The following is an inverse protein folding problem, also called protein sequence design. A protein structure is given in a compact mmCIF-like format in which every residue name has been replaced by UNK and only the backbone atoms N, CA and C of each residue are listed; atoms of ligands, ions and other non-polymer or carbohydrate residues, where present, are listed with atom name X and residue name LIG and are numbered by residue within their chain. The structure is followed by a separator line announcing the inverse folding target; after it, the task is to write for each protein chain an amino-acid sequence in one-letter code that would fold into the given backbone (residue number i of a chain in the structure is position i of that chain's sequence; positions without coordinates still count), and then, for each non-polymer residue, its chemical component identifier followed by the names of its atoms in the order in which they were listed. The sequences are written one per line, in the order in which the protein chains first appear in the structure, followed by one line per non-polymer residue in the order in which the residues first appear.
data_IF_662768747062
#
_entry.id   IF_662768747062
#
_cell.length_a   1.000
_cell.length_b   1.000
_cell.length_c   1.000
_cell.angle_alpha   90.00
_cell.angle_beta   90.00
_cell.angle_gamma   90.00
#
_symmetry.space_group_name_H-M   'P 1'
#
loop_
_entity.id
_entity.type
_entity.pdbx_description
1 polymer ?
#
# COMPACT_ATOMS: atom_id res chain seq x y z
N UNK A 1 8.53 14.72 23.86
CA UNK A 1 7.79 13.70 23.67
C UNK A 1 8.06 13.34 22.75
N UNK A 2 7.95 11.80 22.61
CA UNK A 2 8.53 11.26 21.66
C UNK A 2 6.95 10.24 20.75
N UNK A 3 6.61 10.52 19.74
CA UNK A 3 5.31 10.19 19.27
C UNK A 3 5.37 8.72 19.29
N UNK A 4 4.96 7.84 19.53
CA UNK A 4 5.40 6.59 19.82
C UNK A 4 4.78 6.07 17.98
N UNK A 5 5.73 6.11 17.13
CA UNK A 5 4.99 5.07 15.78
C UNK A 5 4.55 3.61 16.28
N UNK A 6 3.53 2.99 16.29
CA UNK A 6 2.71 2.09 16.34
C UNK A 6 3.79 1.28 15.88
N UNK A 7 4.08 0.07 16.32
CA UNK A 7 5.20 -1.53 16.02
C UNK A 7 4.40 -1.69 14.53
N UNK A 8 4.98 -1.10 13.32
CA UNK A 8 5.07 -1.98 12.20
C UNK A 8 4.78 -3.49 12.12
N UNK A 9 3.42 -4.05 12.19
CA UNK A 9 3.46 -5.34 11.76
C UNK A 9 4.57 -6.00 11.08
N UNK A 10 5.51 -6.58 11.72
CA UNK A 10 6.70 -7.28 11.00
C UNK A 10 5.76 -8.50 9.86
N UNK A 11 5.69 -8.29 8.54
CA UNK A 11 4.91 -8.87 7.69
C UNK A 11 5.82 -10.15 8.01
N UNK A 12 5.50 -11.40 8.74
CA UNK A 12 5.87 -12.87 8.55
C UNK A 12 6.32 -13.09 6.67
N UNK A 13 7.32 -13.05 6.28
CA UNK A 13 7.75 -14.03 5.37
C UNK A 13 7.48 -15.12 5.06
N UNK A 14 6.63 -15.78 3.98
CA UNK A 14 7.00 -17.13 4.38
C UNK A 14 8.21 -17.74 3.41
N UNK A 15 8.79 -18.80 3.70
CA UNK A 15 9.79 -19.37 3.96
C UNK A 15 10.20 -19.22 2.17
N UNK A 16 11.42 -19.07 1.83
CA UNK A 16 11.81 -19.34 0.21
C UNK A 16 11.65 -20.22 -0.67
N UNK A 17 10.91 -20.90 -1.62
CA UNK A 17 10.48 -21.99 -2.51
C UNK A 17 9.21 -21.99 -2.62
N UNK A 18 8.19 -21.65 -2.67
CA UNK A 18 7.09 -21.25 -3.48
C UNK A 18 7.15 -19.90 -3.63
N UNK A 19 6.82 -18.81 -4.62
CA UNK A 19 6.77 -18.00 -5.99
C UNK A 19 6.07 -17.22 -4.36
N UNK A 20 6.42 -16.10 -3.74
CA UNK A 20 5.33 -15.12 -2.84
C UNK A 20 4.43 -14.43 -3.61
N UNK A 21 3.39 -14.63 -3.57
CA UNK A 21 2.25 -13.90 -4.13
C UNK A 21 1.76 -12.46 -3.12
N UNK A 22 2.16 -11.43 -3.90
CA UNK A 22 1.10 -10.45 -3.14
C UNK A 22 -0.24 -10.75 -2.65
N UNK A 23 -0.61 -9.98 -1.31
CA UNK A 23 -2.04 -10.45 -1.45
C UNK A 23 -2.58 -8.91 -1.32
N UNK A 24 -4.14 -8.64 -1.13
CA UNK A 24 -4.82 -7.54 -1.00
C UNK A 24 -4.35 -7.16 0.89
N UNK A 25 -4.43 -6.06 0.96
CA UNK A 25 -4.12 -5.83 2.25
C UNK A 25 -5.21 -5.45 3.32
N UNK A 26 -5.44 -6.28 4.43
CA UNK A 26 -6.84 -5.71 5.08
C UNK A 26 -6.74 -4.16 5.67
N UNK A 27 -7.35 -3.26 5.60
CA UNK A 27 -7.56 -1.69 5.85
C UNK A 27 -7.87 -2.09 7.37
N UNK A 28 -7.03 -0.95 8.70
CA UNK A 28 -6.88 -1.19 9.62
C UNK A 28 -8.51 -0.12 10.31
N UNK A 29 -9.10 -0.06 9.25
CA UNK A 29 -10.92 0.55 8.99
C UNK A 29 -11.64 0.36 8.28
N UNK A 30 -12.91 0.22 8.50
CA UNK A 30 -14.18 0.22 7.94
C UNK A 30 -14.43 1.04 6.69
N UNK A 31 -14.92 0.89 5.43
CA UNK A 31 -15.19 1.69 4.50
C UNK A 31 -16.16 2.65 4.85
N UNK A 32 -16.86 2.59 5.77
CA UNK A 32 -17.45 3.87 6.10
C UNK A 32 -16.87 4.73 7.17
N UNK A 33 -15.82 4.45 7.87
CA UNK A 33 -15.12 4.95 9.03
C UNK A 33 -14.69 6.38 8.62
N UNK A 34 -13.99 6.76 7.42
CA UNK A 34 -13.90 7.61 6.86
C UNK A 34 -14.75 8.84 6.57
N UNK A 35 -15.90 8.25 7.00
CA UNK A 35 -16.96 9.36 6.51
C UNK A 35 -16.82 10.72 7.16
N UNK A 36 -17.24 12.22 7.08
CA UNK A 36 -17.51 12.22 5.70
C UNK A 36 -16.93 12.91 4.60
N UNK A 37 -15.40 12.85 4.75
CA UNK A 37 -14.93 12.99 4.48
C UNK A 37 -14.69 12.19 2.95
N UNK A 38 -14.86 10.55 3.39
CA UNK A 38 -14.54 9.84 2.05
C UNK A 38 -15.73 9.13 1.98
N UNK A 39 -16.80 8.55 1.35
CA UNK A 39 -17.92 8.16 1.40
C UNK A 39 -17.30 6.40 1.11
N UNK A 40 -18.11 5.52 1.54
CA UNK A 40 -18.22 4.11 1.63
C UNK A 40 -17.85 3.47 0.58
N UNK A 41 -18.85 3.96 -0.70
CA UNK A 41 -18.51 3.33 -1.88
C UNK A 41 -17.40 3.88 -2.32
N UNK A 42 -16.72 4.98 -2.19
CA UNK A 42 -15.88 5.50 -2.95
C UNK A 42 -14.00 4.35 -2.12
N UNK A 43 -14.75 4.27 -1.14
CA UNK A 43 -13.54 3.78 -0.09
C UNK A 43 -13.46 1.75 -0.81
N UNK A 44 -15.04 0.95 -0.71
CA UNK A 44 -14.67 0.09 -1.07
C UNK A 44 -14.51 -0.04 -2.43
N UNK A 45 -14.94 0.90 -3.42
CA UNK A 45 -14.24 0.51 -4.94
C UNK A 45 -12.72 0.63 -5.02
N UNK A 46 -12.33 2.06 -4.51
CA UNK A 46 -10.85 1.64 -4.23
C UNK A 46 -9.79 0.92 -3.69
N UNK A 47 -10.67 0.30 -2.97
CA UNK A 47 -9.71 -0.85 -1.84
C UNK A 47 -9.90 -2.21 -2.88
N UNK A 48 -11.58 -2.96 -3.24
CA UNK A 48 -11.86 -4.05 -3.77
C UNK A 48 -11.65 -4.11 -4.58
N UNK A 49 -11.64 -3.03 -5.94
CA UNK A 49 -11.69 -3.18 -7.38
C UNK A 49 -10.09 -2.54 -8.09
N UNK A 50 -9.56 -1.42 -7.41
CA UNK A 50 -8.54 -0.91 -7.79
C UNK A 50 -7.39 -1.43 -7.27
N UNK A 51 -7.31 -1.74 -5.84
CA UNK A 51 -6.02 -2.15 -5.41
C UNK A 51 -5.69 -3.81 -5.59
N UNK A 52 -7.25 -4.57 -5.51
CA UNK A 52 -7.27 -5.46 -5.92
C UNK A 52 -6.78 -5.95 -7.35
N UNK A 53 -7.36 -5.07 -8.40
CA UNK A 53 -6.49 -5.06 -9.92
C UNK A 53 -5.26 -5.11 -9.94
N UNK A 54 -4.60 -4.35 -9.45
CA UNK A 54 -2.86 -3.79 -9.39
C UNK A 54 -2.19 -5.00 -8.88
N UNK A 55 -2.96 -5.52 -7.69
CA UNK A 55 -2.10 -7.23 -6.80
C UNK A 55 -2.36 -8.16 -7.88
N UNK A 56 -3.76 -8.65 -8.59
CA UNK A 56 -3.56 -9.60 -9.15
C UNK A 56 -2.81 -9.61 -10.56
N UNK A 57 -2.94 -8.25 -11.09
CA UNK A 57 -1.96 -7.79 -12.12
C UNK A 57 -0.33 -8.23 -12.30
N UNK A 58 0.21 -7.82 -10.73
CA UNK A 58 1.33 -8.03 -10.35
C UNK A 58 1.84 -9.32 -10.79
N UNK A 59 1.00 -9.79 -9.62
CA UNK A 59 0.95 -11.32 -9.18
C UNK A 59 1.11 -11.87 -10.69
N UNK A 60 0.12 -11.80 -11.69
CA UNK A 60 0.62 -12.48 -12.97
C UNK A 60 1.71 -12.12 -14.07
N UNK A 61 2.38 -11.18 -13.90
CA UNK A 61 3.42 -9.87 -14.49
C UNK A 61 4.40 -10.45 -14.14
N UNK A 62 4.74 -10.74 -12.29
CA UNK A 62 6.16 -11.63 -11.85
C UNK A 62 5.84 -13.47 -11.81
N UNK A 63 4.66 -13.77 -12.48
CA UNK A 63 4.78 -15.37 -12.49
C UNK A 63 5.75 -15.92 -13.24
N UNK A 64 6.38 -17.02 -12.64
CA UNK A 64 7.60 -17.61 -12.83
C UNK A 64 8.96 -17.06 -13.57
N UNK A 65 8.90 -15.83 -12.76
CA UNK A 65 10.03 -15.15 -13.35
C UNK A 65 11.35 -14.97 -11.44
N UNK A 66 12.27 -14.21 -11.80
CA UNK A 66 13.04 -13.93 -10.29
C UNK A 66 12.34 -12.95 -9.42
N UNK A 67 11.79 -12.23 -10.38
CA UNK A 67 10.79 -11.63 -9.27
C UNK A 67 9.73 -11.52 -8.45
N UNK A 68 9.60 -13.28 -8.80
CA UNK A 68 8.05 -13.36 -7.67
C UNK A 68 8.97 -13.62 -6.33
N UNK A 69 10.05 -13.92 -5.80
CA UNK A 69 10.90 -13.98 -4.89
C UNK A 69 11.33 -13.07 -4.45
N UNK A 70 11.16 -11.59 -4.63
CA UNK A 70 11.85 -10.70 -4.37
C UNK A 70 10.50 -9.13 -3.45
N UNK A 71 11.03 -8.60 -2.77
CA UNK A 71 10.44 -7.62 -1.85
C UNK A 71 9.71 -6.20 -3.31
N UNK A 72 8.39 -6.15 -2.50
CA UNK A 72 7.79 -5.12 -3.94
C UNK A 72 8.86 -3.72 -3.73
N UNK A 73 9.51 -3.26 -2.98
CA UNK A 73 10.92 -2.43 -2.75
C UNK A 73 12.04 -3.06 -4.17
N UNK A 74 12.49 -4.01 -3.82
CA UNK A 74 13.35 -4.45 -4.60
C UNK A 74 12.94 -4.61 -6.20
N UNK A 75 11.52 -5.68 -6.20
CA UNK A 75 11.05 -5.36 -7.46
C UNK A 75 11.05 -3.76 -8.20
N UNK A 76 10.47 -2.97 -7.42
CA UNK A 76 10.21 -1.73 -7.58
C UNK A 76 11.51 -1.09 -8.21
N UNK A 77 12.81 -1.37 -7.81
CA UNK A 77 14.11 -0.69 -7.97
C UNK A 77 14.71 -1.11 -9.55
N UNK A 78 14.11 -2.43 -9.48
CA UNK A 78 14.79 -3.50 -10.96
C UNK A 78 13.57 -3.20 -12.16
N UNK A 79 12.28 -2.17 -11.87
CA UNK A 79 11.46 -3.01 -13.42
C UNK A 79 11.09 -2.04 -14.17
N UNK A 80 12.13 -1.07 -13.56
CA UNK A 80 12.44 0.38 -14.94
C UNK A 80 11.91 0.14 -16.59
N UNK A 81 12.18 -0.50 -17.11
CA UNK A 81 12.15 -1.33 -18.66
C UNK A 81 10.96 -2.26 -18.53
N UNK A 82 10.26 -3.12 -17.53
CA UNK A 82 8.92 -3.53 -17.87
C UNK A 82 7.79 -3.17 -16.97
N UNK A 83 7.33 -2.60 -18.34
CA UNK A 83 6.33 -1.91 -17.66
C UNK A 83 4.75 -2.64 -17.02
N UNK A 84 4.33 -3.72 -17.30
CA UNK A 84 3.60 -4.34 -16.86
C UNK A 84 3.86 -4.62 -14.97
N UNK A 85 5.25 -4.72 -15.17
CA UNK A 85 5.89 -5.20 -13.20
C UNK A 85 5.83 -3.47 -12.59
N UNK A 86 6.24 -2.64 -13.32
CA UNK A 86 6.15 -1.60 -12.95
C UNK A 86 5.14 -0.39 -12.68
N UNK A 87 4.12 -0.61 -13.54
CA UNK A 87 2.84 0.09 -13.23
C UNK A 87 2.13 -0.93 -12.21
N UNK A 88 2.15 -1.91 -12.15
CA UNK A 88 1.37 -2.49 -11.04
C UNK A 88 1.62 -2.75 -10.12
N UNK A 89 3.08 -2.96 -9.78
CA UNK A 89 3.90 -2.60 -9.18
C UNK A 89 3.78 -1.27 -7.87
N UNK A 90 3.91 -0.18 -8.76
CA UNK A 90 3.94 1.23 -8.22
C UNK A 90 2.35 1.29 -7.46
N UNK A 91 1.55 0.57 -8.42
CA UNK A 91 0.00 0.44 -8.46
C UNK A 91 -0.31 -0.02 -7.06
N UNK A 92 0.63 -1.24 -6.62
CA UNK A 92 0.41 -1.58 -5.30
C UNK A 92 1.19 -0.97 -4.41
N UNK A 93 1.67 -1.06 -4.32
CA UNK A 93 3.22 -0.40 -3.32
C UNK A 93 2.30 1.09 -2.82
N UNK A 94 1.90 2.04 -4.00
CA UNK A 94 1.07 3.43 -3.75
C UNK A 94 -0.04 3.11 -3.14
N UNK A 95 -0.89 2.25 -3.18
CA UNK A 95 -2.11 1.99 -2.43
C UNK A 95 -2.12 1.78 -1.16
N UNK A 96 -0.88 0.54 -0.79
CA UNK A 96 -0.50 0.46 0.42
C UNK A 96 -0.19 1.30 1.61
N UNK A 97 0.34 2.63 0.66
CA UNK A 97 1.11 3.42 1.39
C UNK A 97 -0.32 4.76 1.99
N UNK A 98 -0.96 4.43 0.91
CA UNK A 98 -2.40 5.35 0.75
C UNK A 98 -2.96 4.89 1.75
N UNK A 99 -3.32 3.79 1.98
CA UNK A 99 -4.38 3.16 3.11
C UNK A 99 -3.59 3.66 4.47
N UNK A 100 -2.35 3.52 4.23
CA UNK A 100 -1.29 3.52 5.98
C UNK A 100 -1.18 5.40 5.87
N UNK A 101 -1.41 6.06 5.27
CA UNK A 101 -1.69 7.73 5.52
C UNK A 101 -2.73 7.99 6.08
N UNK A 102 -3.65 7.31 5.98
CA UNK A 102 -5.23 8.20 6.32
C UNK A 102 -5.46 7.02 7.83
N UNK A 103 -6.25 7.73 8.86
CA UNK A 103 -7.08 7.35 10.03
C UNK A 103 -8.60 7.21 10.22
N UNK A 104 -9.27 7.32 11.18
CA UNK A 104 -10.62 7.98 11.44
C UNK A 104 -10.26 9.42 11.61
N UNK A 105 -11.43 9.85 11.95
CA UNK A 105 -11.42 11.63 11.76
C UNK A 105 -11.34 11.58 13.15
N UNK A 106 -11.19 11.11 14.05
CA UNK A 106 -11.33 10.88 15.42
C UNK A 106 -9.82 11.02 16.00
N UNK A 107 -8.70 10.73 15.10
CA UNK A 107 -7.51 10.22 15.71
C UNK A 107 -6.83 11.48 14.51
N UNK A 108 -7.39 12.03 13.73
CA UNK A 108 -6.67 12.76 12.97
C UNK A 108 -6.00 14.20 13.61
N UNK A 109 -4.38 14.21 13.01
CA UNK A 109 -4.29 15.32 14.03
C UNK A 109 -3.60 15.92 12.78
N UNK A 110 -3.27 17.71 12.79
CA UNK A 110 -2.76 18.75 11.71
C UNK A 110 -1.12 18.32 11.75
N UNK A 111 -1.01 18.45 10.47
CA UNK A 111 0.69 18.18 10.62
C UNK A 111 1.34 19.15 11.04
N UNK A 112 2.42 18.46 11.81
CA UNK A 112 3.83 19.18 12.84
C UNK A 112 4.76 19.33 11.97
N UNK A 113 5.76 20.47 12.84
CA UNK A 113 7.25 20.14 12.73
C UNK A 113 7.48 20.62 11.05
N UNK A 114 8.41 19.59 11.27
CA UNK A 114 8.95 20.22 9.35
C UNK A 114 8.25 19.40 8.44
N UNK A 115 7.14 18.45 8.72
CA UNK A 115 5.89 18.57 7.79
C UNK A 115 5.26 19.89 7.56
N UNK A 116 4.99 20.34 8.23
CA UNK A 116 3.94 21.84 8.38
C UNK A 116 4.42 22.88 7.58
N UNK A 117 5.87 22.86 8.07
CA UNK A 117 6.90 23.77 7.34
C UNK A 117 7.26 23.19 6.10
N UNK A 118 7.00 22.48 5.64
CA UNK A 118 7.06 21.80 4.39
C UNK A 118 6.03 22.11 3.11
N UNK A 119 5.00 22.07 3.77
CA UNK A 119 3.87 22.31 3.17
C UNK A 119 3.28 23.76 3.51
N UNK A 120 3.87 24.29 3.81
CA UNK A 120 3.54 26.11 3.96
C UNK A 120 4.39 26.57 2.80
N UNK A 121 4.91 26.01 2.07
CA UNK A 121 6.28 26.74 1.24
C UNK A 121 5.75 26.80 -0.29
#
# INVERSE_FOLDING_TARGET
MVSYISPRHLIEYPPLGLGMTFELPALDYGYSDLEPHLDATTMEIHHSKHHAGYTKNLNAAIEGSELANLTIEDILSVCADNPPVRNNGGGYWNHCFFWESMCIPEDSTPPGGRLIEAIDR
#
